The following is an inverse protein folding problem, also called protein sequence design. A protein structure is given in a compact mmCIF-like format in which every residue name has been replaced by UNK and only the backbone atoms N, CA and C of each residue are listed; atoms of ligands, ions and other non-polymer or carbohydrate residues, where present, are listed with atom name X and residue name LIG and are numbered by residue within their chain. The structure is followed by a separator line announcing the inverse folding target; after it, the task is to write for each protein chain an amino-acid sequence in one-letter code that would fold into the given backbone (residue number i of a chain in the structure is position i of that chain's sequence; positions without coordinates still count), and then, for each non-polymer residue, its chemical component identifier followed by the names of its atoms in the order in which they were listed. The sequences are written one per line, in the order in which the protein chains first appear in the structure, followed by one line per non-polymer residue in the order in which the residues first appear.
data_IF_954951756949
#
_entry.id   IF_954951756949
#
_cell.length_a   1.000
_cell.length_b   1.000
_cell.length_c   1.000
_cell.angle_alpha   90.00
_cell.angle_beta   90.00
_cell.angle_gamma   90.00
#
_symmetry.space_group_name_H-M   'P 1'
#
loop_
_entity.id
_entity.type
_entity.pdbx_description
1 polymer ?
#
# COMPACT_ATOMS: atom_id res chain seq x y z
N UNK A 1 -2.78 17.19 -18.45
CA UNK A 1 -1.67 16.45 -18.13
C UNK A 1 -2.71 15.18 -17.96
N UNK A 2 -2.56 14.76 -18.85
CA UNK A 2 -4.16 13.03 -18.83
C UNK A 2 -3.59 12.27 -17.90
N UNK A 3 -4.05 11.94 -16.75
CA UNK A 3 -3.85 11.28 -15.83
C UNK A 3 -4.18 9.80 -16.39
N UNK A 4 -2.56 9.10 -16.60
CA UNK A 4 -2.97 7.67 -17.04
C UNK A 4 -3.30 6.96 -15.93
N UNK A 5 -4.83 6.55 -16.65
CA UNK A 5 -5.19 5.61 -15.31
C UNK A 5 -6.19 4.78 -15.92
N UNK A 6 -5.06 4.05 -15.98
CA UNK A 6 -5.77 2.97 -17.09
C UNK A 6 -5.60 1.24 -16.44
N UNK A 7 -6.56 0.59 -15.66
CA UNK A 7 -6.71 -0.22 -15.30
C UNK A 7 -6.54 -1.66 -16.51
N UNK A 8 -5.41 -2.03 -16.33
CA UNK A 8 -5.07 -3.36 -17.22
C UNK A 8 -5.10 -3.76 -16.57
N UNK A 9 -6.07 -4.84 -17.03
CA UNK A 9 -6.78 -6.38 -16.35
C UNK A 9 -5.68 -7.02 -17.50
N UNK A 10 -4.88 -7.87 -16.91
CA UNK A 10 -3.69 -8.75 -17.58
C UNK A 10 -4.55 -10.05 -17.32
N UNK A 11 -5.08 -10.19 -18.83
CA UNK A 11 -5.48 -11.72 -18.69
C UNK A 11 -4.49 -12.75 -19.43
N UNK A 12 -3.80 -13.51 -18.11
CA UNK A 12 -3.08 -14.52 -18.58
C UNK A 12 -3.77 -15.82 -19.03
N UNK A 13 -4.22 -16.12 -19.81
CA UNK A 13 -5.13 -17.72 -20.57
C UNK A 13 -4.57 -18.99 -19.99
N UNK A 14 -2.88 -19.05 -19.76
CA UNK A 14 -2.34 -19.67 -18.77
C UNK A 14 -2.26 -19.88 -17.56
N UNK A 15 -2.55 -19.22 -16.62
CA UNK A 15 -3.31 -19.33 -15.20
C UNK A 15 -3.85 -17.77 -15.38
N UNK A 16 -5.25 -18.94 -14.81
CA UNK A 16 -6.72 -17.91 -14.72
C UNK A 16 -6.42 -16.55 -13.73
N UNK A 17 -5.39 -15.85 -13.92
CA UNK A 17 -5.33 -14.90 -12.44
C UNK A 17 -5.25 -13.38 -13.20
N UNK A 18 -6.02 -12.85 -12.95
CA UNK A 18 -5.89 -10.73 -13.23
C UNK A 18 -5.41 -10.02 -12.26
N UNK A 19 -4.27 -9.44 -12.93
CA UNK A 19 -3.29 -8.53 -12.07
C UNK A 19 -3.65 -7.22 -12.23
N UNK A 20 -3.95 -6.07 -11.26
CA UNK A 20 -4.65 -4.75 -11.65
C UNK A 20 -2.91 -3.77 -10.55
N UNK A 21 -3.02 -2.60 -11.55
CA UNK A 21 -1.93 -1.52 -11.32
C UNK A 21 -1.85 -1.06 -10.36
N UNK A 22 -0.94 -0.09 -9.22
CA UNK A 22 -0.77 0.40 -8.53
C UNK A 22 -1.67 1.96 -8.61
N UNK A 23 -2.68 2.16 -7.54
CA UNK A 23 -3.36 3.45 -7.43
C UNK A 23 -3.43 4.20 -6.42
N UNK A 24 -3.52 5.64 -6.66
CA UNK A 24 -3.28 6.80 -5.50
C UNK A 24 -4.59 6.28 -4.68
N UNK A 25 -4.44 6.77 -3.60
CA UNK A 25 -5.48 6.27 -2.52
C UNK A 25 -6.91 6.45 -2.59
N UNK A 26 -7.29 7.13 -3.48
CA UNK A 26 -9.13 7.67 -3.75
C UNK A 26 -9.20 6.77 -4.65
N UNK A 27 -8.20 6.56 -5.97
CA UNK A 27 -8.57 6.27 -7.06
C UNK A 27 -9.16 4.39 -6.78
N UNK A 28 -8.32 3.60 -6.23
CA UNK A 28 -8.26 2.40 -5.18
C UNK A 28 -9.74 2.11 -4.55
N UNK A 29 -10.20 3.03 -3.55
CA UNK A 29 -11.41 2.71 -3.24
C UNK A 29 -12.49 2.70 -4.31
N UNK A 30 -12.80 3.55 -5.39
CA UNK A 30 -13.69 3.42 -6.64
C UNK A 30 -13.38 2.43 -6.88
N UNK A 31 -12.44 1.64 -7.66
CA UNK A 31 -12.29 0.76 -8.16
C UNK A 31 -12.60 -0.43 -7.80
N UNK A 32 -12.58 -0.61 -6.47
CA UNK A 32 -12.25 -1.80 -5.89
C UNK A 32 -14.22 -2.13 -5.63
N UNK A 33 -14.61 -0.88 -5.26
CA UNK A 33 -15.72 -0.90 -5.29
C UNK A 33 -16.62 -1.48 -6.52
N UNK A 34 -16.48 -0.69 -7.89
CA UNK A 34 -16.80 -0.88 -8.88
C UNK A 34 -16.84 -2.05 -9.79
N UNK A 35 -15.71 -2.52 -10.12
CA UNK A 35 -15.22 -3.60 -10.45
C UNK A 35 -15.45 -5.06 -9.91
N UNK A 36 -16.01 -5.27 -8.87
CA UNK A 36 -15.75 -6.71 -8.14
C UNK A 36 -14.58 -7.60 -8.20
N UNK A 37 -13.26 -6.83 -8.02
CA UNK A 37 -12.23 -7.61 -8.22
C UNK A 37 -11.39 -8.28 -6.88
N UNK A 38 -12.32 -8.14 -6.41
CA UNK A 38 -11.67 -8.75 -5.21
C UNK A 38 -12.45 -10.46 -4.85
N UNK A 39 -11.61 -11.66 -4.91
CA UNK A 39 -11.66 -12.94 -4.73
C UNK A 39 -10.58 -13.65 -4.96
N UNK A 40 -10.51 -15.10 -5.13
CA UNK A 40 -9.38 -16.33 -5.24
C UNK A 40 -8.76 -16.23 -6.64
N UNK A 41 -8.90 -15.64 -7.37
CA UNK A 41 -8.96 -15.58 -8.18
C UNK A 41 -7.69 -14.71 -9.22
N UNK A 42 -7.79 -13.51 -8.50
CA UNK A 42 -7.26 -11.65 -8.44
C UNK A 42 -6.58 -11.74 -7.23
N UNK A 43 -5.56 -10.79 -8.01
CA UNK A 43 -4.07 -10.68 -7.30
C UNK A 43 -4.09 -9.17 -6.91
N UNK A 44 -4.07 -8.66 -6.22
CA UNK A 44 -3.43 -7.00 -6.22
C UNK A 44 -2.39 -6.81 -5.92
N UNK A 45 -1.07 -5.82 -6.31
CA UNK A 45 -0.14 -5.03 -6.24
C UNK A 45 -0.59 -3.45 -5.13
N UNK A 46 -0.06 -2.92 -4.43
CA UNK A 46 -0.31 -1.84 -4.10
C UNK A 46 1.04 -1.59 -3.17
N UNK A 47 1.20 -0.09 -3.78
CA UNK A 47 2.57 0.94 -2.60
C UNK A 47 2.84 0.62 -1.32
N UNK A 48 2.97 0.22 -0.53
CA UNK A 48 3.29 0.45 1.14
C UNK A 48 3.31 1.85 1.76
N UNK A 49 3.29 3.29 0.99
CA UNK A 49 3.38 4.05 1.62
C UNK A 49 2.03 4.58 2.26
N UNK A 50 1.19 3.75 2.22
CA UNK A 50 -0.29 4.47 2.68
C UNK A 50 0.08 4.43 4.26
N UNK A 51 -0.88 4.83 5.26
CA UNK A 51 -0.78 4.51 6.99
C UNK A 51 -1.71 3.83 6.80
N UNK A 52 -1.16 3.31 8.59
CA UNK A 52 -1.86 1.69 8.66
C UNK A 52 -3.32 2.01 8.73
N UNK A 53 -4.28 0.99 8.23
CA UNK A 53 -5.81 1.06 7.94
C UNK A 53 -6.62 2.12 7.35
N UNK A 54 -5.35 2.73 6.42
CA UNK A 54 -6.12 3.90 5.35
C UNK A 54 -7.91 3.68 4.71
N UNK A 55 -7.78 2.61 4.96
CA UNK A 55 -9.48 2.07 4.02
C UNK A 55 -10.39 2.19 5.17
N UNK A 56 -10.10 2.52 6.33
CA UNK A 56 -10.46 3.24 7.30
C UNK A 56 -11.31 4.27 7.29
N UNK A 57 -11.11 4.78 6.65
CA UNK A 57 -11.13 6.40 6.39
C UNK A 57 -12.24 6.83 5.46
N UNK A 58 -13.81 7.28 5.90
CA UNK A 58 -14.70 7.16 5.49
C UNK A 58 -14.87 8.62 4.74
N UNK A 59 -14.98 8.23 3.15
CA UNK A 59 -15.02 9.85 2.29
C UNK A 59 -16.23 9.46 1.46
N UNK A 60 -17.14 10.28 1.54
CA UNK A 60 -18.35 10.18 0.78
C UNK A 60 -18.57 10.87 -0.75
N UNK A 61 -17.14 10.45 -1.04
CA UNK A 61 -17.01 10.56 -2.42
C UNK A 61 -16.75 9.08 -2.90
N UNK A 62 -16.96 7.95 -2.11
CA UNK A 62 -16.82 6.54 -3.03
C UNK A 62 -18.06 6.42 -2.25
N UNK A 63 -18.43 5.04 -3.23
CA UNK A 63 -20.06 4.20 -3.62
C UNK A 63 -19.38 3.11 -2.52
N UNK A 64 -18.60 2.21 -2.34
CA UNK A 64 -18.12 1.67 -1.52
C UNK A 64 -18.86 1.50 0.16
N UNK A 65 -18.93 0.63 0.38
CA UNK A 65 -19.07 0.56 1.84
C UNK A 65 -17.59 -0.01 3.08
N UNK A 66 -17.43 0.14 3.93
CA UNK A 66 -16.40 0.31 4.40
C UNK A 66 -16.05 -2.14 4.75
N UNK A 67 -16.78 -2.34 4.70
CA UNK A 67 -17.14 -3.58 4.79
C UNK A 67 -16.92 -4.58 3.09
N UNK A 68 -17.52 -4.10 2.32
CA UNK A 68 -16.88 -4.23 1.03
C UNK A 68 -15.43 -3.71 0.67
N UNK A 69 -14.83 -2.59 1.05
CA UNK A 69 -13.15 -2.23 0.58
C UNK A 69 -12.44 -3.39 1.85
N UNK A 70 -13.03 -3.20 3.00
CA UNK A 70 -12.15 -4.38 4.21
C UNK A 70 -11.94 -5.59 3.27
N UNK A 71 -12.99 -6.37 2.60
CA UNK A 71 -12.64 -7.74 2.09
C UNK A 71 -12.04 -7.13 0.65
N UNK A 72 -12.30 -6.48 -0.07
CA UNK A 72 -11.16 -6.13 -1.46
C UNK A 72 -9.54 -5.74 -0.87
N UNK A 73 -9.53 -5.36 0.12
CA UNK A 73 -8.11 -5.35 0.44
C UNK A 73 -7.29 -6.60 1.49
N UNK A 74 -7.77 -7.61 1.21
CA UNK A 74 -7.25 -8.93 1.77
C UNK A 74 -6.44 -9.66 1.08
N UNK A 75 -4.90 -9.72 1.17
CA UNK A 75 -4.23 -10.65 0.69
C UNK A 75 -3.11 -9.86 -0.83
N UNK A 76 -3.38 -8.40 -0.75
CA UNK A 76 -2.63 -7.57 -1.39
C UNK A 76 -1.21 -7.87 -1.45
N UNK A 77 -0.11 -7.72 -2.44
CA UNK A 77 1.16 -7.33 -2.65
C UNK A 77 1.67 -5.97 -1.68
N UNK A 78 2.36 -5.98 -1.36
CA UNK A 78 2.47 -4.68 -1.06
C UNK A 78 3.93 -3.94 -1.11
N UNK A 79 4.50 -3.84 -2.38
CA UNK A 79 5.91 -3.34 -2.47
C UNK A 79 5.83 -1.41 -1.87
N UNK A 80 7.17 -1.45 -0.86
CA UNK A 80 7.63 -0.55 -0.52
C UNK A 80 9.48 -0.85 -0.34
N UNK A 81 10.43 0.53 -0.10
CA UNK A 81 10.93 0.55 -0.05
C UNK A 81 11.53 0.80 1.46
N UNK A 82 12.45 -0.36 1.66
CA UNK A 82 13.08 0.07 3.20
C UNK A 82 14.14 0.96 3.21
N UNK A 83 13.56 2.21 4.33
CA UNK A 83 13.96 3.57 4.67
C UNK A 83 15.30 3.39 5.15
N UNK A 84 15.34 2.44 6.24
CA UNK A 84 16.61 2.12 7.27
C UNK A 84 17.17 0.78 7.27
N UNK A 85 18.39 1.00 6.97
CA UNK A 85 19.67 -0.72 7.00
C UNK A 85 18.81 -1.20 8.26
N UNK A 86 18.63 -2.67 7.61
CA UNK A 86 18.26 -3.90 9.17
C UNK A 86 18.77 -4.51 9.62
N UNK A 87 20.10 -4.94 9.11
CA UNK A 87 21.53 -4.97 9.86
C UNK A 87 22.09 -4.12 11.04
N UNK A 88 22.75 -4.41 11.88
CA UNK A 88 23.50 -3.74 13.24
C UNK A 88 24.58 -3.25 12.20
N UNK A 89 24.76 -2.74 11.59
CA UNK A 89 26.20 -2.37 10.39
C UNK A 89 26.40 -0.67 11.30
N UNK A 90 27.60 -0.86 11.36
CA UNK A 90 28.06 0.82 11.84
C UNK A 90 27.99 1.29 10.80
N UNK A 91 27.51 2.93 10.85
CA UNK A 91 27.43 4.07 9.66
C UNK A 91 28.97 4.72 9.72
N UNK A 92 29.53 4.90 8.87
CA UNK A 92 30.83 5.46 8.65
C UNK A 92 30.69 7.02 9.22
N UNK A 93 29.78 7.65 9.33
CA UNK A 93 29.34 8.85 10.79
C UNK A 93 29.52 8.45 11.34
N UNK A 94 29.49 8.86 13.05
CA UNK A 94 29.13 8.40 14.33
C UNK A 94 29.74 7.41 14.91
N UNK A 95 29.70 6.37 13.86
CA UNK A 95 30.58 5.13 14.19
C UNK A 95 28.92 4.06 15.07
N UNK A 96 27.47 4.78 14.62
CA UNK A 96 26.40 3.80 14.95
C UNK A 96 25.50 3.48 14.14
N UNK A 97 24.49 2.55 14.94
CA UNK A 97 23.64 1.73 13.39
C UNK A 97 22.47 2.64 13.66
N UNK A 98 22.14 1.98 12.50
CA UNK A 98 20.37 2.84 12.30
C UNK A 98 19.45 3.18 12.83
N UNK A 99 19.47 1.64 14.03
CA UNK A 99 18.68 2.08 15.10
C UNK A 99 18.93 3.16 16.58
N UNK A 100 20.29 3.17 16.53
CA UNK A 100 20.71 3.85 17.60
C UNK A 100 20.67 5.92 16.50
N UNK A 101 20.40 5.76 15.86
CA UNK A 101 20.89 7.04 14.62
C UNK A 101 18.83 7.53 15.15
N UNK A 102 18.15 6.92 15.09
CA UNK A 102 16.68 7.15 15.25
C UNK A 102 16.16 6.74 16.45
N UNK A 103 16.68 6.54 17.65
CA UNK A 103 16.10 6.47 19.12
C UNK A 103 16.05 8.14 19.42
N UNK A 104 16.67 8.99 18.84
CA UNK A 104 16.61 10.60 19.53
C UNK A 104 15.62 11.28 18.88
N UNK A 105 15.64 10.83 17.25
CA UNK A 105 14.43 11.31 16.55
C UNK A 105 12.71 10.75 16.96
N UNK A 106 12.77 9.23 17.63
CA UNK A 106 11.62 8.40 18.04
C UNK A 106 11.09 9.49 19.66
N UNK A 107 11.97 9.67 20.38
CA UNK A 107 11.62 10.17 21.77
C UNK A 107 11.14 11.27 21.29
N UNK A 108 11.86 12.39 20.63
CA UNK A 108 11.49 13.72 20.10
C UNK A 108 10.37 14.11 19.84
N UNK A 109 9.89 12.89 18.57
CA UNK A 109 8.43 12.86 17.77
C UNK A 109 7.37 12.34 19.39
N UNK A 110 7.60 11.60 19.76
CA UNK A 110 6.51 11.14 21.35
C UNK A 110 6.16 12.00 21.99
N UNK A 111 6.75 13.17 22.05
CA UNK A 111 6.53 14.30 23.26
C UNK A 111 5.53 15.94 21.93
N UNK A 112 5.33 15.50 20.98
CA UNK A 112 4.93 16.58 20.21
C UNK A 112 3.35 16.36 19.86
#
# INVERSE_FOLDING_TARGET
METATSCQVYHNKKQRQEICDVYYFHECQILYGQHALHGKKKVWFIIGWYQDNWYKVEDNRHICTMDQLKEAVKGPFITESTILHQEPRLTEVGMVTAQQFTEPLDTACQHA
#
